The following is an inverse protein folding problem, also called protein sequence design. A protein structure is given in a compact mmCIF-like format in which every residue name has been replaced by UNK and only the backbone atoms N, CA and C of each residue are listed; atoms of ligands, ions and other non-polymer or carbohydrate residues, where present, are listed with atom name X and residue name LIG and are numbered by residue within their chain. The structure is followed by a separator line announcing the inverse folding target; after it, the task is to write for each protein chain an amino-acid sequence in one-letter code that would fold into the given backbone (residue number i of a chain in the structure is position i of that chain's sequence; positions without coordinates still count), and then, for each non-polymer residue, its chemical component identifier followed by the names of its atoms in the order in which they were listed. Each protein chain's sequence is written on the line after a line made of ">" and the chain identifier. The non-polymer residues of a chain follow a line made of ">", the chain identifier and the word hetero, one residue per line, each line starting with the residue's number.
data_IF_167788821635
#
_entry.id   IF_167788821635
#
_cell.length_a   1.000
_cell.length_b   1.000
_cell.length_c   1.000
_cell.angle_alpha   90.00
_cell.angle_beta   90.00
_cell.angle_gamma   90.00
#
_symmetry.space_group_name_H-M   'P 1'
#
loop_
_entity.id
_entity.type
_entity.pdbx_description
1 polymer ?
#
# COMPACT_ATOMS: atom_id res chain seq x y z
N UNK A 1 -15.95 -16.24 -22.78
CA UNK A 1 -14.93 -15.32 -22.47
C UNK A 1 -15.64 -13.96 -22.59
N UNK A 2 -16.20 -13.56 -23.48
CA UNK A 2 -17.45 -12.64 -23.70
C UNK A 2 -18.75 -12.12 -22.28
N UNK A 3 -18.96 -12.99 -21.55
CA UNK A 3 -19.75 -13.10 -19.95
C UNK A 3 -18.73 -12.68 -19.44
N UNK A 4 -17.47 -13.21 -19.03
CA UNK A 4 -16.57 -12.90 -17.85
C UNK A 4 -15.59 -11.24 -18.25
N UNK A 5 -15.49 -11.44 -19.58
CA UNK A 5 -15.04 -9.63 -19.67
C UNK A 5 -15.92 -8.61 -19.53
N UNK A 6 -17.47 -8.93 -19.87
CA UNK A 6 -18.51 -7.68 -19.85
C UNK A 6 -18.80 -7.93 -18.04
N UNK A 7 -18.69 -8.80 -17.65
CA UNK A 7 -19.80 -8.88 -16.33
C UNK A 7 -18.75 -9.07 -15.13
N UNK A 8 -17.70 -9.79 -15.00
CA UNK A 8 -16.35 -9.87 -13.95
C UNK A 8 -15.45 -9.50 -13.91
N UNK A 9 -14.73 -8.78 -15.17
CA UNK A 9 -13.53 -8.13 -14.76
C UNK A 9 -13.59 -6.59 -14.83
N UNK A 10 -12.97 -5.91 -13.95
CA UNK A 10 -13.04 -4.63 -13.93
C UNK A 10 -11.31 -4.25 -13.27
N UNK A 11 -11.12 -2.94 -14.16
CA UNK A 11 -10.08 -2.53 -13.70
C UNK A 11 -9.88 -1.03 -13.81
N UNK A 12 -8.77 -0.50 -12.87
CA UNK A 12 -8.71 1.11 -13.00
C UNK A 12 -6.90 1.06 -13.29
N UNK A 13 -7.19 2.13 -14.18
CA UNK A 13 -5.12 2.03 -14.48
C UNK A 13 -5.01 3.67 -14.04
N UNK A 14 -4.04 3.67 -13.23
CA UNK A 14 -3.17 4.83 -12.81
C UNK A 14 -2.87 6.19 -13.64
N UNK A 15 -2.28 5.67 -15.27
CA UNK A 15 -2.74 6.33 -15.84
C UNK A 15 -2.98 5.54 -17.57
N UNK A 16 -3.15 6.88 -18.35
CA UNK A 16 -3.66 6.56 -19.37
C UNK A 16 -3.05 5.39 -20.15
N UNK A 17 -1.90 5.12 -20.17
CA UNK A 17 -0.97 4.24 -20.88
C UNK A 17 -0.64 2.75 -19.91
N UNK A 18 -1.34 2.90 -18.56
CA UNK A 18 -1.42 1.36 -18.00
C UNK A 18 -2.76 1.12 -18.62
N UNK A 19 -3.50 1.90 -18.38
CA UNK A 19 -5.43 1.81 -18.91
C UNK A 19 -4.98 1.01 -20.23
N UNK A 20 -4.17 1.48 -21.28
CA UNK A 20 -4.08 1.13 -22.67
C UNK A 20 -3.40 -0.33 -22.81
N UNK A 21 -2.36 -0.57 -22.01
CA UNK A 21 -1.87 -1.93 -21.87
C UNK A 21 -3.07 -3.07 -21.22
N UNK A 22 -3.25 -2.47 -20.01
CA UNK A 22 -4.22 -3.33 -19.77
C UNK A 22 -5.15 -3.89 -20.68
N UNK A 23 -6.10 -3.00 -21.46
CA UNK A 23 -7.15 -3.13 -22.02
C UNK A 23 -6.52 -4.04 -23.43
N UNK A 24 -5.33 -3.91 -23.44
CA UNK A 24 -4.51 -4.46 -24.77
C UNK A 24 -4.90 -5.78 -24.26
N UNK A 25 -3.85 -6.38 -23.09
CA UNK A 25 -3.55 -7.79 -22.90
C UNK A 25 -4.57 -8.41 -22.12
N UNK A 26 -6.16 -7.94 -21.92
CA UNK A 26 -7.51 -8.22 -21.63
C UNK A 26 -8.07 -8.30 -22.97
N UNK A 27 -8.29 -7.59 -23.87
CA UNK A 27 -9.01 -7.28 -24.65
C UNK A 27 -8.55 -7.44 -26.23
N UNK A 28 -7.35 -7.46 -26.27
CA UNK A 28 -6.30 -7.83 -27.67
C UNK A 28 -6.61 -6.51 -28.28
N UNK A 29 -7.04 -5.49 -27.58
CA UNK A 29 -7.20 -4.12 -28.27
C UNK A 29 -7.04 -2.92 -27.27
N UNK A 30 -6.32 -1.62 -27.58
CA UNK A 30 -6.43 -0.65 -27.00
C UNK A 30 -8.01 -0.06 -26.99
N UNK A 31 -8.40 -0.18 -27.88
CA UNK A 31 -10.23 0.40 -27.50
C UNK A 31 -10.73 -0.81 -27.20
N UNK A 32 -11.87 -0.83 -26.66
CA UNK A 32 -13.06 -2.53 -25.92
C UNK A 32 -14.06 -2.31 -27.42
N UNK A 33 -14.34 -0.97 -28.05
CA UNK A 33 -15.03 -1.57 -28.58
C UNK A 33 -14.42 -1.06 -30.48
N UNK A 34 -13.04 -1.53 -30.44
CA UNK A 34 -12.57 -1.44 -31.86
C UNK A 34 -12.10 -3.06 -32.42
N UNK A 35 -12.01 -2.85 -33.71
CA UNK A 35 -12.71 -3.88 -34.50
C UNK A 35 -11.74 -5.17 -34.49
N UNK A 36 -11.06 -5.05 -33.65
CA UNK A 36 -9.75 -6.65 -32.76
C UNK A 36 -10.13 -6.57 -31.49
N UNK A 37 -10.90 -5.75 -30.81
CA UNK A 37 -10.94 -6.32 -29.68
C UNK A 37 -12.00 -7.90 -29.27
N UNK A 38 -11.54 -8.88 -28.90
CA UNK A 38 -12.28 -10.12 -28.94
C UNK A 38 -13.73 -9.55 -28.17
N UNK A 39 -13.95 -8.90 -27.79
CA UNK A 39 -15.15 -8.29 -26.85
C UNK A 39 -15.79 -7.05 -27.56
N UNK A 40 -16.78 -6.61 -27.99
CA UNK A 40 -17.32 -5.49 -27.94
C UNK A 40 -18.18 -4.74 -27.15
N UNK A 41 -17.93 -3.48 -26.61
CA UNK A 41 -18.13 -2.88 -25.18
C UNK A 41 -19.28 -1.41 -26.06
N UNK A 42 -19.66 -1.03 -25.50
CA UNK A 42 -20.37 0.31 -26.17
C UNK A 42 -19.00 1.77 -26.52
N UNK A 43 -18.72 1.38 -25.07
CA UNK A 43 -16.87 2.04 -25.05
C UNK A 43 -15.59 2.15 -25.37
N UNK A 44 -15.06 2.71 -25.29
CA UNK A 44 -14.01 2.58 -25.70
C UNK A 44 -12.81 1.92 -24.71
N UNK A 45 -13.41 2.35 -23.46
CA UNK A 45 -12.72 1.62 -22.62
C UNK A 45 -12.86 0.54 -22.22
N UNK A 46 -14.14 0.18 -22.49
CA UNK A 46 -15.03 -0.96 -21.61
C UNK A 46 -14.88 -0.90 -19.91
N UNK A 47 -14.74 -2.05 -19.46
CA UNK A 47 -14.55 -2.47 -17.96
C UNK A 47 -12.98 -1.82 -16.99
N UNK A 48 -12.37 -1.51 -18.64
CA UNK A 48 -10.81 -1.01 -17.44
C UNK A 48 -10.66 0.67 -17.65
N UNK A 49 -10.72 1.09 -17.04
CA UNK A 49 -10.99 2.61 -16.97
C UNK A 49 -9.87 2.96 -16.81
N UNK A 50 -9.77 4.57 -17.25
CA UNK A 50 -8.88 5.20 -16.80
C UNK A 50 -9.80 6.69 -16.93
N UNK A 51 -9.89 7.40 -15.86
CA UNK A 51 -10.54 8.48 -15.30
C UNK A 51 -9.43 9.46 -14.87
N UNK A 52 -9.42 10.78 -15.74
CA UNK A 52 -8.53 11.90 -15.29
C UNK A 52 -9.00 12.48 -14.05
N UNK A 53 -8.48 12.91 -13.11
CA UNK A 53 -8.42 13.22 -11.79
C UNK A 53 -7.68 14.59 -11.64
N UNK A 54 -8.56 15.39 -10.82
CA UNK A 54 -7.77 16.77 -10.30
C UNK A 54 -7.27 16.80 -8.92
N UNK A 55 -6.70 17.24 -8.08
CA UNK A 55 -6.49 17.74 -6.98
C UNK A 55 -7.34 18.39 -6.33
N UNK A 56 -7.62 18.46 -4.68
CA UNK A 56 -8.83 19.44 -3.99
C UNK A 56 -7.50 19.67 -3.34
N UNK A 57 -7.89 21.25 -3.38
CA UNK A 57 -6.89 21.98 -2.48
C UNK A 57 -7.37 22.27 -1.22
N UNK A 58 -6.79 22.02 -0.02
CA UNK A 58 -6.91 22.88 1.01
C UNK A 58 -5.58 23.48 2.16
N UNK A 59 -5.42 24.67 2.32
CA UNK A 59 -4.31 25.05 3.33
C UNK A 59 -2.92 24.55 2.07
N UNK A 60 -2.81 24.76 0.77
CA UNK A 60 -2.23 24.28 0.09
C UNK A 60 -1.79 23.09 0.25
N UNK A 61 -2.43 21.92 0.41
CA UNK A 61 -2.33 20.35 -0.02
C UNK A 61 -3.50 19.56 -0.66
N UNK A 62 -3.23 18.73 -1.28
CA UNK A 62 -4.34 17.89 -1.50
C UNK A 62 -5.12 17.04 -0.37
N UNK A 63 -6.34 17.03 -0.19
CA UNK A 63 -7.02 16.53 1.11
C UNK A 63 -7.27 14.69 0.86
N UNK A 64 -7.25 14.68 -0.46
CA UNK A 64 -7.46 13.04 -0.68
C UNK A 64 -5.60 12.93 -0.46
N UNK A 65 -4.40 13.15 -1.52
CA UNK A 65 -3.32 12.59 -1.53
C UNK A 65 -2.35 13.10 -0.84
N UNK A 66 -2.18 14.35 -0.07
CA UNK A 66 -1.88 14.89 0.55
C UNK A 66 -0.53 15.39 -0.03
N UNK A 67 -0.35 15.44 -1.56
CA UNK A 67 0.80 16.32 -2.45
C UNK A 67 0.13 17.81 -1.61
N UNK A 68 1.53 18.44 -1.95
CA UNK A 68 1.60 20.00 -1.83
C UNK A 68 1.35 20.98 -2.91
N UNK A 69 0.66 21.45 -3.18
CA UNK A 69 0.28 22.73 -4.57
C UNK A 69 1.36 23.15 -5.03
N UNK A 70 2.53 23.53 -4.81
CA UNK A 70 3.76 24.40 -4.98
C UNK A 70 4.41 23.17 -5.63
N UNK A 71 4.27 21.99 -5.34
CA UNK A 71 4.55 20.61 -6.49
C UNK A 71 3.82 20.49 -7.23
N UNK A 72 3.02 21.52 -7.89
CA UNK A 72 2.35 21.13 -9.34
C UNK A 72 3.27 21.08 -10.58
N UNK A 73 3.02 19.33 -10.84
CA UNK A 73 4.00 18.71 -12.00
C UNK A 73 3.81 19.57 -13.31
N UNK A 74 4.75 19.57 -14.25
CA UNK A 74 4.22 20.14 -15.86
C UNK A 74 3.50 18.83 -16.12
N UNK A 75 2.91 19.31 -17.02
CA UNK A 75 1.25 18.99 -18.10
C UNK A 75 1.93 17.32 -18.44
N UNK A 76 3.17 16.79 -18.54
CA UNK A 76 3.79 15.93 -19.17
C UNK A 76 4.33 15.04 -17.93
N UNK A 77 4.07 14.92 -16.49
CA UNK A 77 4.60 14.21 -15.66
C UNK A 77 3.09 13.73 -14.60
N UNK A 78 2.83 12.42 -14.12
CA UNK A 78 2.22 11.85 -13.45
C UNK A 78 2.04 12.86 -12.17
N UNK A 79 0.26 13.34 -12.39
CA UNK A 79 0.12 14.25 -11.16
C UNK A 79 -0.27 13.84 -10.57
N UNK A 80 -0.25 12.39 -9.99
CA UNK A 80 -0.51 11.64 -8.44
C UNK A 80 -2.52 11.75 -8.11
N UNK A 81 -2.89 12.30 -8.86
CA UNK A 81 -4.57 12.47 -8.81
C UNK A 81 -5.14 11.55 -9.12
N UNK A 82 -5.22 10.15 -8.51
CA UNK A 82 -5.81 9.29 -8.85
C UNK A 82 -6.79 9.23 -8.79
N UNK A 83 -7.64 9.07 -9.57
CA UNK A 83 -9.17 8.66 -9.07
C UNK A 83 -9.85 8.08 -8.05
N UNK A 84 -9.02 7.11 -7.87
CA UNK A 84 -10.00 5.66 -6.93
C UNK A 84 -9.63 6.55 -5.51
N UNK A 85 -9.05 7.21 -5.16
CA UNK A 85 -8.44 7.81 -3.82
C UNK A 85 -8.47 9.44 -3.94
N UNK A 86 -8.98 9.80 -4.94
CA UNK A 86 -9.41 11.17 -5.09
C UNK A 86 -11.22 11.19 -4.83
N UNK A 87 -11.32 10.26 -4.40
CA UNK A 87 -12.92 10.27 -3.90
C UNK A 87 -13.50 10.00 -2.44
N UNK A 88 -14.33 10.36 -2.11
CA UNK A 88 -15.20 10.49 -0.49
C UNK A 88 -16.06 9.12 -0.67
N UNK A 89 -16.22 8.01 -1.69
CA UNK A 89 -16.89 6.84 -1.61
C UNK A 89 -16.69 6.36 -3.10
N UNK A 90 -15.59 5.20 -2.77
CA UNK A 90 -15.19 4.49 -3.51
C UNK A 90 -15.93 3.39 -4.08
N UNK A 91 -16.81 3.26 -3.53
CA UNK A 91 -18.48 2.76 -4.29
C UNK A 91 -18.92 3.00 -5.66
N UNK A 92 -19.43 4.53 -5.27
CA UNK A 92 -19.38 5.25 -6.65
C UNK A 92 -18.73 5.20 -8.18
N UNK A 93 -17.71 4.86 -7.80
CA UNK A 93 -16.78 4.68 -9.02
C UNK A 93 -16.75 3.82 -9.82
N UNK A 94 -17.92 2.73 -9.08
CA UNK A 94 -18.40 1.40 -9.97
C UNK A 94 -19.37 1.06 -9.64
N UNK A 95 -20.62 2.25 -9.74
CA UNK A 95 -21.90 2.24 -9.91
C UNK A 95 -23.00 1.16 -8.92
N UNK A 96 -21.61 1.72 -7.36
CA UNK A 96 -22.25 0.48 -6.02
C UNK A 96 -22.14 -1.11 -6.33
N UNK A 97 -21.11 -1.39 -7.61
CA UNK A 97 -21.11 -2.82 -7.62
C UNK A 97 -20.57 -3.10 -6.90
N UNK A 98 -20.80 -4.64 -6.49
CA UNK A 98 -20.41 -5.39 -5.17
C UNK A 98 -19.26 -6.60 -6.00
N UNK A 99 -17.86 -6.55 -5.68
CA UNK A 99 -16.62 -7.48 -5.46
C UNK A 99 -16.53 -8.40 -4.80
N UNK A 100 -16.18 -9.83 -5.85
CA UNK A 100 -15.57 -10.55 -4.70
C UNK A 100 -14.35 -10.49 -4.26
N UNK A 101 -13.30 -10.14 -5.60
CA UNK A 101 -11.85 -10.07 -5.33
C UNK A 101 -11.29 -8.89 -5.59
N UNK A 102 -10.67 -8.25 -5.00
CA UNK A 102 -9.76 -6.97 -5.30
C UNK A 102 -8.29 -7.11 -5.48
N UNK A 103 -7.78 -7.12 -6.22
CA UNK A 103 -5.98 -7.61 -6.52
C UNK A 103 -5.09 -6.29 -7.17
N UNK A 104 -4.12 -6.00 -6.69
CA UNK A 104 -3.40 -4.84 -7.47
C UNK A 104 -2.15 -5.09 -6.73
N UNK A 105 -1.15 -3.81 -7.74
CA UNK A 105 0.12 -3.22 -7.25
C UNK A 105 -0.11 -2.09 -7.09
N UNK A 106 -0.40 -1.07 -6.55
CA UNK A 106 -0.91 0.40 -6.02
C UNK A 106 0.44 1.24 -5.99
N UNK A 107 0.06 2.43 -6.65
CA UNK A 107 1.38 3.45 -6.34
C UNK A 107 1.89 3.03 -4.73
N UNK A 108 3.71 3.50 -4.85
CA UNK A 108 4.00 2.96 -3.53
C UNK A 108 4.11 4.67 -2.76
N UNK A 109 4.53 5.56 -3.47
CA UNK A 109 4.88 6.55 -3.06
C UNK A 109 4.51 8.25 -3.92
N UNK A 110 4.49 9.00 -3.40
CA UNK A 110 4.75 10.11 -4.16
C UNK A 110 5.98 10.88 -4.21
N UNK A 111 6.31 11.41 -5.25
CA UNK A 111 7.71 12.05 -5.28
C UNK A 111 7.02 13.23 -4.93
N UNK A 112 8.15 14.43 -3.50
CA UNK A 112 7.63 15.64 -3.83
C UNK A 112 8.74 16.20 -4.18
N UNK A 113 9.07 16.23 -5.11
CA UNK A 113 9.78 16.69 -6.14
C UNK A 113 11.20 17.45 -5.41
N UNK A 114 11.50 17.34 -4.79
CA UNK A 114 12.54 18.11 -3.59
C UNK A 114 13.97 17.63 -3.24
N UNK A 115 15.18 18.05 -3.48
CA UNK A 115 16.14 17.50 -2.90
C UNK A 115 16.36 17.43 -1.30
N UNK A 116 16.29 16.42 -1.34
CA UNK A 116 16.59 15.70 0.37
C UNK A 116 15.28 15.60 1.31
N UNK A 117 14.70 15.57 0.40
CA UNK A 117 12.31 15.53 0.97
C UNK A 117 12.22 14.23 0.35
N UNK A 118 11.96 13.62 1.73
CA UNK A 118 11.47 11.98 1.42
C UNK A 118 9.98 11.94 0.91
N UNK A 119 10.12 11.31 -0.26
CA UNK A 119 8.73 11.05 -0.43
C UNK A 119 7.62 10.01 0.54
N UNK A 120 6.31 10.62 0.43
CA UNK A 120 5.04 10.47 1.07
C UNK A 120 4.63 8.77 1.07
N UNK A 121 4.44 7.95 1.46
CA UNK A 121 3.70 6.68 1.11
C UNK A 121 2.41 7.05 0.63
N UNK A 122 1.61 6.18 -0.42
CA UNK A 122 0.37 6.43 -0.57
C UNK A 122 -0.61 4.89 -0.79
N UNK A 123 0.44 4.08 -0.88
CA UNK A 123 -0.02 2.80 -0.68
C UNK A 123 -1.21 2.18 -0.20
N UNK A 124 -1.15 2.98 1.30
CA UNK A 124 -1.93 2.49 2.57
C UNK A 124 -3.21 3.28 2.15
N UNK A 125 -3.55 4.17 1.10
CA UNK A 125 -5.03 4.78 1.04
C UNK A 125 -5.15 4.14 0.18
N UNK A 126 -5.14 3.41 -1.42
CA UNK A 126 -5.08 2.43 -1.82
C UNK A 126 -5.84 1.57 -1.11
N UNK A 127 -5.15 0.50 0.04
CA UNK A 127 -5.52 -0.74 0.62
C UNK A 127 -6.83 0.35 1.85
N UNK A 128 -6.81 0.92 2.15
CA UNK A 128 -7.90 2.12 3.18
C UNK A 128 -8.88 1.81 1.99
N UNK A 129 -9.35 2.19 1.17
CA UNK A 129 -10.35 2.34 -0.23
C UNK A 129 -10.68 1.11 -0.86
N UNK A 130 -10.33 0.37 -1.15
CA UNK A 130 -10.29 -1.12 -1.45
C UNK A 130 -10.89 -1.81 -0.21
N UNK A 131 -10.59 -1.67 1.07
CA UNK A 131 -11.14 -2.15 2.35
C UNK A 131 -12.99 -1.95 1.82
N UNK A 132 -12.82 -0.33 2.15
CA UNK A 132 -14.33 0.18 1.67
C UNK A 132 -15.10 -0.03 1.00
N UNK A 133 -14.98 -0.97 -0.24
CA UNK A 133 -15.36 -1.45 -1.17
C UNK A 133 -16.00 -2.94 -0.38
N UNK A 134 -15.55 -3.32 0.64
CA UNK A 134 -15.58 -4.78 1.45
C UNK A 134 -16.33 -5.92 0.33
N UNK A 135 -14.69 -6.53 0.08
CA UNK A 135 -14.76 -7.39 -0.91
C UNK A 135 -14.59 -8.92 -0.14
N UNK A 136 -15.22 -9.91 -0.83
CA UNK A 136 -14.58 -11.41 -0.20
C UNK A 136 -13.30 -11.73 0.08
N UNK A 137 -12.32 -11.06 -1.15
CA UNK A 137 -11.10 -11.21 -0.83
C UNK A 137 -10.17 -9.82 -1.80
N UNK A 138 -9.34 -9.73 -0.56
CA UNK A 138 -8.41 -8.62 -0.97
C UNK A 138 -7.16 -8.74 -0.94
N UNK A 139 -6.01 -8.77 -2.24
CA UNK A 139 -4.58 -8.68 -2.14
C UNK A 139 -4.12 -7.91 -2.63
N UNK A 140 -3.11 -7.03 -2.07
CA UNK A 140 -2.31 -6.65 -2.43
C UNK A 140 -0.69 -6.35 -2.24
N UNK A 141 0.27 -6.18 -3.16
CA UNK A 141 1.62 -6.08 -2.65
C UNK A 141 2.28 -4.73 -2.74
N UNK A 142 2.54 -4.54 -1.87
CA UNK A 142 3.21 -3.06 -1.24
C UNK A 142 4.00 -3.03 -0.48
N UNK A 143 5.02 -1.79 -0.11
CA UNK A 143 5.95 -1.31 0.82
C UNK A 143 6.20 -2.17 1.93
N UNK A 144 6.87 -3.22 2.81
CA UNK A 144 6.50 -3.37 3.68
C UNK A 144 7.29 -2.22 5.03
N UNK A 145 7.41 -1.42 4.67
CA UNK A 145 7.71 -0.15 5.24
C UNK A 145 6.74 0.22 6.55
N UNK A 146 5.38 0.08 6.51
CA UNK A 146 4.65 -0.30 7.41
C UNK A 146 4.32 -0.68 8.37
N UNK A 147 5.44 -1.46 8.77
CA UNK A 147 5.76 -2.89 9.73
C UNK A 147 6.30 -1.77 10.97
N UNK A 148 7.12 -0.89 10.87
CA UNK A 148 7.65 0.07 11.76
C UNK A 148 6.55 1.20 11.95
N UNK A 149 5.75 1.99 10.85
CA UNK A 149 5.46 2.94 10.51
C UNK A 149 6.43 3.97 10.55
N UNK A 150 6.16 5.55 10.82
CA UNK A 150 6.82 6.91 10.33
C UNK A 150 6.46 7.00 9.49
N UNK A 151 6.60 8.26 8.96
CA UNK A 151 6.15 8.58 7.65
C UNK A 151 4.63 8.99 7.58
N UNK A 152 3.38 9.21 8.56
CA UNK A 152 2.67 8.70 8.38
C UNK A 152 1.60 7.64 8.27
N UNK A 153 2.46 6.58 8.33
CA UNK A 153 1.61 5.35 8.92
C UNK A 153 1.54 4.68 9.74
N UNK A 154 1.38 5.51 10.77
CA UNK A 154 1.48 4.82 12.35
C UNK A 154 0.01 4.60 12.51
N UNK A 155 -1.03 4.98 12.10
CA UNK A 155 -2.46 4.77 11.88
C UNK A 155 -2.84 3.40 11.00
N UNK A 156 -2.02 3.93 9.88
CA UNK A 156 -2.34 2.27 9.34
C UNK A 156 -1.72 1.21 9.33
N UNK A 157 -0.20 1.47 10.34
CA UNK A 157 0.41 0.16 11.04
C UNK A 157 -0.83 -0.45 12.20
N UNK A 158 -1.10 0.55 12.79
CA UNK A 158 -2.32 0.21 13.68
C UNK A 158 -3.16 -0.74 13.19
N UNK A 159 -3.79 -0.42 12.32
CA UNK A 159 -5.07 -0.91 11.16
C UNK A 159 -4.89 -1.88 10.87
N UNK A 160 -3.96 -2.28 10.73
CA UNK A 160 -3.25 -3.79 9.44
C UNK A 160 -2.75 -4.54 10.89
N UNK A 161 -2.08 -4.42 11.45
CA UNK A 161 -1.43 -5.26 13.15
C UNK A 161 -2.75 -5.61 13.51
N UNK A 162 -3.72 -4.83 13.82
CA UNK A 162 -5.10 -5.53 14.59
C UNK A 162 -6.20 -6.26 14.09
N UNK A 163 -6.02 -6.43 12.62
CA UNK A 163 -7.15 -6.44 11.92
C UNK A 163 -6.64 -7.93 11.72
N UNK A 164 -7.54 -9.04 11.94
CA UNK A 164 -7.83 -10.38 12.18
C UNK A 164 -8.22 -11.05 10.89
N UNK A 165 -8.66 -10.04 10.03
CA UNK A 165 -8.77 -11.15 9.17
C UNK A 165 -7.86 -11.08 7.50
N UNK A 166 -6.64 -10.72 7.58
CA UNK A 166 -5.59 -11.18 7.56
C UNK A 166 -4.84 -12.23 7.19
N UNK A 167 -5.36 -13.37 6.38
CA UNK A 167 -4.97 -14.43 6.96
C UNK A 167 -3.85 -14.99 6.27
N UNK A 168 -2.88 -14.36 5.69
CA UNK A 168 -1.65 -14.63 5.01
C UNK A 168 -0.87 -13.46 4.84
N UNK A 169 0.41 -13.34 5.45
CA UNK A 169 1.22 -12.23 4.78
C UNK A 169 2.46 -12.48 4.36
N UNK A 170 3.06 -12.34 3.29
CA UNK A 170 4.13 -12.86 2.47
C UNK A 170 5.16 -11.66 2.58
N UNK A 171 6.52 -11.62 3.34
CA UNK A 171 7.19 -10.72 3.49
C UNK A 171 8.70 -11.03 2.56
N UNK A 172 8.87 -10.04 1.41
CA UNK A 172 10.54 -10.27 0.82
C UNK A 172 11.41 -8.69 1.56
N UNK A 173 12.09 -9.49 2.34
CA UNK A 173 13.17 -8.17 2.48
C UNK A 173 14.14 -7.54 1.61
N UNK A 174 14.63 -8.39 0.39
CA UNK A 174 14.94 -8.12 -0.77
C UNK A 174 14.06 -8.07 -1.97
N UNK A 175 13.67 -6.88 -2.24
CA UNK A 175 13.12 -6.73 -3.29
C UNK A 175 12.91 -7.15 -4.64
N UNK A 176 14.62 -7.58 -4.99
CA UNK A 176 14.87 -8.40 -6.11
C UNK A 176 14.14 -9.55 -5.93
N UNK A 177 14.08 -10.38 -5.19
CA UNK A 177 13.47 -12.00 -5.22
C UNK A 177 11.94 -11.41 -5.96
N UNK A 178 10.89 -10.50 -6.28
CA UNK A 178 10.25 -10.56 -6.85
C UNK A 178 10.23 -9.92 -8.25
N UNK A 179 11.10 -8.47 -7.78
CA UNK A 179 10.97 -7.52 -9.13
C UNK A 179 12.51 -6.90 -9.05
N UNK A 180 13.10 -7.88 -9.85
CA UNK A 180 14.16 -8.16 -10.51
C UNK A 180 14.67 -6.58 -10.48
N UNK A 181 15.64 -5.66 -10.16
CA UNK A 181 16.18 -4.66 -10.52
C UNK A 181 15.58 -3.38 -10.22
N UNK A 182 14.77 -3.51 -9.08
CA UNK A 182 14.21 -2.93 -8.45
C UNK A 182 14.31 -2.33 -6.78
N UNK A 183 14.54 -1.71 -5.95
CA UNK A 183 15.13 -1.68 -5.18
C UNK A 183 14.06 -0.85 -4.57
N UNK A 184 13.00 -0.98 -3.16
CA UNK A 184 12.79 -0.79 -2.08
C UNK A 184 12.79 -0.87 -1.02
N UNK A 185 13.04 0.50 -0.46
CA UNK A 185 14.13 0.45 1.15
C UNK A 185 13.21 -0.64 2.17
N UNK A 186 13.38 -1.67 2.63
CA UNK A 186 12.57 -1.84 3.57
C UNK A 186 11.80 -2.97 3.36
N UNK A 187 12.16 -3.60 1.78
CA UNK A 187 11.24 -4.70 1.00
C UNK A 187 9.83 -4.61 1.15
N UNK A 188 9.34 -5.10 0.46
CA UNK A 188 7.58 -5.75 0.28
C UNK A 188 6.94 -6.45 0.38
N UNK A 189 5.89 -6.36 0.76
CA UNK A 189 5.31 -8.01 1.54
C UNK A 189 3.71 -7.83 0.76
N UNK A 190 3.24 -9.01 0.43
CA UNK A 190 1.72 -9.19 -0.38
C UNK A 190 0.97 -9.41 0.62
N UNK A 191 -0.47 -9.47 0.91
CA UNK A 191 -1.13 -10.32 1.99
C UNK A 191 -2.54 -10.72 1.57
N UNK A 192 -2.74 -11.52 1.93
CA UNK A 192 -4.71 -11.76 1.33
C UNK A 192 -5.15 -11.36 3.00
N UNK A 193 -6.09 -10.56 2.98
CA UNK A 193 -7.31 -10.24 3.59
C UNK A 193 -8.75 -10.70 3.35
N UNK A 194 -9.23 -11.98 3.73
CA UNK A 194 -10.60 -12.36 3.63
C UNK A 194 -11.41 -11.77 5.04
N UNK A 195 -12.93 -11.43 3.88
CA UNK A 195 -13.80 -10.36 4.74
C UNK A 195 -14.16 -11.79 5.84
N UNK A 196 -14.72 -13.01 5.93
CA UNK A 196 -15.06 -13.91 6.90
C UNK A 196 -14.21 -14.23 7.91
N UNK A 197 -13.04 -13.85 7.37
CA UNK A 197 -11.75 -14.65 8.36
C UNK A 197 -11.73 -13.67 9.88
N UNK A 198 -11.84 -14.77 10.72
CA UNK A 198 -11.35 -14.02 11.95
C UNK A 198 -10.69 -15.21 12.78
N UNK A 199 -8.71 -14.80 12.51
CA UNK A 199 -7.68 -15.83 13.63
C UNK A 199 -6.65 -15.29 12.96
N UNK A 200 -5.45 -16.02 13.16
CA UNK A 200 -4.03 -15.94 13.14
C UNK A 200 -3.99 -15.55 11.58
N UNK A 201 -2.17 -15.28 11.41
CA UNK A 201 -2.57 -14.65 9.91
C UNK A 201 -0.76 -15.88 9.88
N UNK A 202 -1.07 -16.48 8.63
CA UNK A 202 0.35 -17.36 8.11
C UNK A 202 0.93 -16.42 7.78
N UNK A 203 2.72 -16.02 8.64
CA UNK A 203 3.32 -14.89 8.13
C UNK A 203 4.52 -15.62 7.23
N UNK A 204 4.71 -15.70 6.45
CA UNK A 204 5.62 -16.57 5.56
C UNK A 204 6.87 -15.68 4.88
N UNK A 205 8.02 -15.59 6.03
CA UNK A 205 9.50 -14.76 5.66
C UNK A 205 10.32 -15.70 4.19
N UNK A 206 10.31 -14.91 3.27
CA UNK A 206 11.12 -15.41 2.33
C UNK A 206 12.69 -14.72 2.53
N UNK A 207 13.81 -15.88 2.08
CA UNK A 207 14.96 -14.99 2.30
C UNK A 207 15.59 -15.75 0.88
N UNK A 208 15.78 -15.77 -0.21
CA UNK A 208 16.10 -15.35 -1.73
C UNK A 208 14.99 -16.38 -1.98
N UNK A 209 15.40 -17.39 -2.98
CA UNK A 209 14.27 -18.41 -3.92
C UNK A 209 14.09 -19.33 -3.51
N UNK A 210 15.14 -20.25 -2.23
CA UNK A 210 14.92 -21.16 -1.62
C UNK A 210 14.51 -21.27 0.10
N UNK A 211 14.57 -20.12 0.31
CA UNK A 211 14.44 -20.28 1.89
C UNK A 211 12.99 -19.51 2.65
N UNK A 212 12.02 -20.27 3.00
CA UNK A 212 11.01 -19.75 3.42
C UNK A 212 10.49 -20.21 5.06
N UNK A 213 10.24 -19.71 5.94
CA UNK A 213 9.97 -19.76 7.02
C UNK A 213 8.42 -19.05 7.35
N UNK A 214 8.06 -20.14 7.54
CA UNK A 214 6.25 -19.67 8.04
C UNK A 214 5.70 -19.71 9.61
N UNK A 215 4.83 -19.22 9.89
CA UNK A 215 4.45 -19.12 11.70
C UNK A 215 3.12 -19.06 11.52
N UNK A 216 2.00 -19.52 11.90
CA UNK A 216 0.84 -18.84 12.00
C UNK A 216 0.59 -18.34 13.37
N UNK A 217 0.35 -17.57 13.71
CA UNK A 217 0.78 -16.12 14.13
C UNK A 217 -0.15 -14.68 14.40
N UNK A 218 -0.23 -14.15 15.21
CA UNK A 218 -1.13 -12.72 15.61
C UNK A 218 0.17 -11.77 14.94
N UNK A 219 -0.37 -10.58 13.84
CA UNK A 219 0.15 -9.58 13.60
C UNK A 219 0.62 -8.79 14.69
N UNK A 220 -0.49 -8.25 15.55
CA UNK A 220 -0.05 -7.77 16.98
C UNK A 220 0.46 -8.57 18.09
N UNK A 221 1.54 -8.65 18.59
CA UNK A 221 2.00 -8.83 19.81
C UNK A 221 1.75 -8.12 20.95
N UNK A 222 1.51 -8.64 22.18
CA UNK A 222 1.25 -7.80 23.77
C UNK A 222 1.94 -6.73 23.52
N UNK A 223 1.54 -5.64 23.94
CA UNK A 223 2.37 -4.58 24.20
C UNK A 223 3.14 -3.87 23.46
N UNK A 224 3.18 -4.34 22.28
CA UNK A 224 3.78 -3.75 20.79
C UNK A 224 3.26 -3.12 20.08
N UNK A 225 3.20 -2.05 19.15
CA UNK A 225 2.63 -1.34 18.26
C UNK A 225 3.31 -1.97 16.90
N UNK A 226 4.30 -2.04 17.38
CA UNK A 226 5.08 -2.43 15.46
C UNK A 226 4.73 -4.09 14.96
N UNK A 227 4.63 -4.08 13.65
CA UNK A 227 5.06 -5.99 13.23
C UNK A 227 6.62 -6.57 13.57
N UNK A 228 6.44 -7.76 14.61
CA UNK A 228 7.95 -8.40 14.26
C UNK A 228 7.62 -8.91 13.16
N UNK A 229 8.84 -8.34 12.69
CA UNK A 229 8.89 -9.00 11.32
C UNK A 229 9.55 -10.56 10.81
N UNK A 230 10.39 -10.89 11.99
CA UNK A 230 10.98 -12.27 11.93
C UNK A 230 10.24 -13.01 12.50
N UNK A 231 10.01 -14.05 12.03
CA UNK A 231 9.13 -15.02 13.18
C UNK A 231 9.86 -15.72 14.10
N UNK A 232 10.85 -16.24 13.96
CA UNK A 232 12.55 -16.49 14.97
C UNK A 232 12.47 -15.38 15.64
N UNK A 233 12.42 -14.22 15.83
CA UNK A 233 12.16 -13.38 16.85
C UNK A 233 11.31 -13.67 17.93
N UNK A 234 9.81 -14.28 17.65
CA UNK A 234 8.77 -14.62 18.61
C UNK A 234 9.59 -15.23 19.95
N UNK A 235 9.76 -15.62 19.74
CA UNK A 235 9.97 -16.72 20.54
C UNK A 235 11.29 -15.94 21.65
N UNK A 236 11.84 -15.40 21.31
CA UNK A 236 13.17 -14.32 21.77
C UNK A 236 11.94 -13.61 22.44
N UNK A 237 11.22 -12.94 22.14
CA UNK A 237 10.34 -11.85 22.30
C UNK A 237 9.19 -12.71 23.76
N UNK A 238 8.78 -13.79 23.47
CA UNK A 238 8.00 -14.06 24.64
C UNK A 238 9.19 -14.63 25.94
N UNK A 239 10.50 -14.89 25.59
CA UNK A 239 11.25 -15.55 26.43
C UNK A 239 11.41 -14.02 27.42
N UNK A 240 11.68 -13.05 26.80
CA UNK A 240 12.07 -12.09 27.04
C UNK A 240 10.87 -11.50 28.50
N UNK A 241 9.41 -11.17 27.73
CA UNK A 241 8.53 -10.98 28.17
C UNK A 241 7.80 -11.66 29.24
N UNK A 242 8.49 -12.99 29.51
CA UNK A 242 8.44 -13.50 30.58
C UNK A 242 8.92 -13.46 31.98
N UNK A 243 10.24 -12.60 32.19
CA UNK A 243 10.65 -12.10 33.23
C UNK A 243 9.78 -10.76 33.91
N UNK A 244 8.89 -10.28 32.76
CA UNK A 244 7.90 -9.28 33.43
C UNK A 244 8.57 -7.98 33.80
N UNK A 245 9.90 -7.58 33.49
CA UNK A 245 10.34 -6.75 33.68
C UNK A 245 10.14 -5.62 32.76
N UNK A 246 9.93 -4.10 33.38
CA UNK A 246 9.83 -2.81 32.97
C UNK A 246 10.30 -2.32 31.86
N UNK A 247 9.90 -2.45 30.38
CA UNK A 247 10.63 -1.85 29.14
C UNK A 247 11.62 -0.76 29.49
N UNK A 248 13.42 -0.90 28.98
CA UNK A 248 14.05 -0.22 28.93
C UNK A 248 13.71 1.07 27.99
N UNK A 249 12.77 1.17 27.18
CA UNK A 249 12.26 2.39 26.59
C UNK A 249 11.68 3.45 27.39
N UNK A 250 11.33 2.75 28.69
CA UNK A 250 10.86 4.35 29.90
C UNK A 250 11.90 4.82 30.39
N UNK A 251 12.95 4.38 30.51
CA UNK A 251 14.41 5.02 30.45
C UNK A 251 15.13 5.83 29.75
N UNK A 252 14.33 5.47 28.12
CA UNK A 252 14.99 6.08 27.14
C UNK A 252 14.22 7.19 26.52
N UNK A 253 14.72 8.36 26.38
CA UNK A 253 14.32 10.18 26.11
C UNK A 253 13.80 9.39 24.37
N UNK A 254 12.56 10.16 23.91
CA UNK A 254 12.40 10.57 22.71
C UNK A 254 13.31 11.47 21.50
N UNK A 255 13.67 10.93 20.37
CA UNK A 255 14.41 11.88 19.65
C UNK A 255 14.45 13.35 20.50
N UNK A 256 15.47 13.96 20.69
CA UNK A 256 16.00 14.88 20.85
C UNK A 256 15.50 15.33 21.97
N UNK A 257 15.93 14.64 23.23
CA UNK A 257 15.76 14.48 24.37
C UNK A 257 16.17 15.94 25.18
N UNK A 258 16.93 16.70 24.47
CA UNK A 258 17.01 18.29 24.87
C UNK A 258 16.84 19.36 23.93
N UNK A 259 16.03 19.54 22.90
CA UNK A 259 15.47 20.01 21.91
C UNK A 259 16.65 20.03 20.70
N UNK A 260 17.36 19.83 20.82
CA UNK A 260 18.67 20.06 19.98
C UNK A 260 18.38 18.96 18.57
N UNK A 261 19.10 19.49 17.32
CA UNK A 261 18.81 18.84 16.12
C UNK A 261 20.16 17.94 15.90
N UNK A 262 20.25 17.29 15.07
CA UNK A 262 21.26 16.57 14.80
C UNK A 262 22.35 17.47 13.77
N UNK A 263 21.60 19.00 13.37
CA UNK A 263 22.51 19.92 12.75
C UNK A 263 22.92 21.31 13.89
N UNK A 264 22.93 20.95 15.15
CA UNK A 264 23.32 21.68 15.81
C UNK A 264 24.75 22.00 16.30
N UNK A 265 24.88 23.02 15.79
CA UNK A 265 27.00 23.33 15.80
C UNK A 265 27.13 23.87 17.10
N UNK A 266 26.54 22.98 17.74
CA UNK A 266 26.86 23.33 19.39
C UNK A 266 27.79 24.38 20.23
N UNK A 267 28.24 25.73 19.53
CA UNK A 267 28.94 26.46 20.66
C UNK A 267 28.73 28.32 19.93
N UNK A 268 28.31 28.62 20.85
CA UNK A 268 28.31 30.32 20.64
C UNK A 268 29.45 30.46 21.10
N UNK A 269 30.17 30.85 20.28
CA UNK A 269 32.00 32.02 20.13
C UNK A 269 31.86 33.22 21.13
N UNK A 270 31.30 32.87 22.32
CA UNK A 270 31.30 34.43 22.55
C UNK A 270 32.28 34.52 23.95
#
# INVERSE_FOLDING_TARGET
>A
IEHILHNQVFGIGITELTSLISRRSLYCSKYANGKYSIVQFDDEQGNIKYIESSHTWENGKCVYCGVNKNYDRDKDLESYAYSFIHTNNPNKFFNNMKFDVIIGNPPYQIDDGGFGKSSKPLYHKFVQFSKKLNPRFFSFIIPARWYNGGKGLDEFRKEMISDKRISQLHDFQDTNDVFPGLNVRGGICFFLWEKDYNGKCLVTNHRGKTSNDSMLRNLKEENLDILIRHNESISILNKVHSFKENSFSELVSSRKPFGLSTNFKGFSKD
#
